data_IF_045003492963
#
_entry.id   IF_045003492963
#
_cell.length_a   1.000
_cell.length_b   1.000
_cell.length_c   1.000
_cell.angle_alpha   90.00
_cell.angle_beta   90.00
_cell.angle_gamma   90.00
#
_symmetry.space_group_name_H-M   'P 1'
#
loop_
_entity.id
_entity.type
_entity.pdbx_description
1 polymer ?
#
# COMPACT_ATOMS: atom_id res chain seq x y z
N UNK A 1 -11.72 -27.86 -22.57
CA UNK A 1 -11.04 -27.97 -21.15
C UNK A 1 -10.43 -26.68 -20.58
N UNK A 2 -10.57 -26.05 -19.56
CA UNK A 2 -10.25 -25.26 -18.69
C UNK A 2 -8.73 -25.88 -18.47
N UNK A 3 -7.74 -24.74 -18.88
CA UNK A 3 -6.62 -25.78 -18.47
C UNK A 3 -6.20 -25.32 -17.27
N UNK A 4 -6.17 -26.35 -16.56
CA UNK A 4 -6.15 -26.65 -14.96
C UNK A 4 -4.35 -26.31 -14.37
N UNK A 5 -3.32 -26.47 -15.41
CA UNK A 5 -2.32 -25.33 -15.14
C UNK A 5 -2.33 -24.31 -15.53
N UNK A 6 -3.10 -23.41 -16.17
CA UNK A 6 -3.30 -22.33 -15.98
C UNK A 6 -3.63 -21.78 -14.52
N UNK A 7 -4.91 -22.22 -14.02
CA UNK A 7 -5.55 -22.03 -12.43
C UNK A 7 -4.49 -22.33 -11.58
N UNK A 8 -3.55 -23.53 -11.54
CA UNK A 8 -2.90 -24.02 -10.61
C UNK A 8 -1.93 -22.71 -10.22
N UNK A 9 -1.55 -22.05 -11.71
CA UNK A 9 0.12 -20.98 -11.77
C UNK A 9 -0.95 -19.66 -10.91
N UNK A 10 -1.98 -19.64 -11.29
CA UNK A 10 -2.54 -18.26 -10.47
C UNK A 10 -3.08 -18.43 -9.06
N UNK A 11 -2.91 -19.40 -8.45
CA UNK A 11 -2.96 -19.92 -7.33
C UNK A 11 -2.08 -19.76 -6.59
N UNK A 12 -1.06 -20.36 -7.08
CA UNK A 12 0.16 -20.43 -6.29
C UNK A 12 1.13 -18.76 -6.52
N UNK A 13 0.31 -18.17 -7.42
CA UNK A 13 1.16 -16.48 -7.29
C UNK A 13 0.08 -15.37 -6.15
N UNK A 14 -1.21 -16.13 -5.94
CA UNK A 14 -2.00 -15.78 -5.04
C UNK A 14 -1.59 -15.77 -3.53
N UNK A 15 -0.98 -17.13 -3.53
CA UNK A 15 -0.88 -17.63 -2.05
C UNK A 15 1.15 -17.19 -1.96
N UNK A 16 1.84 -17.35 -3.04
CA UNK A 16 2.72 -16.27 -2.64
C UNK A 16 3.04 -15.22 -2.39
N UNK A 17 2.22 -13.95 -2.98
CA UNK A 17 1.49 -13.06 -2.29
C UNK A 17 1.13 -12.82 -1.09
N UNK A 18 0.46 -13.79 -0.41
CA UNK A 18 0.66 -13.64 1.47
C UNK A 18 1.79 -13.83 1.60
N UNK A 19 1.75 -12.63 2.60
CA UNK A 19 2.71 -12.46 4.19
C UNK A 19 1.99 -12.77 5.29
N UNK A 20 2.95 -13.34 6.40
CA UNK A 20 2.34 -14.19 7.48
C UNK A 20 2.09 -12.74 8.67
N UNK A 21 2.16 -11.43 8.32
CA UNK A 21 1.98 -10.03 8.69
C UNK A 21 1.80 -9.40 7.26
N UNK A 22 0.97 -9.33 6.92
CA UNK A 22 -0.31 -8.15 6.33
C UNK A 22 -0.01 -6.99 7.20
N UNK A 23 0.14 -5.56 7.03
CA UNK A 23 -0.48 -4.52 7.43
C UNK A 23 -2.25 -4.38 7.20
N UNK A 24 -2.74 -4.24 8.20
CA UNK A 24 -4.11 -4.04 8.01
C UNK A 24 -4.65 -2.64 7.93
N UNK A 25 -5.81 -2.44 7.31
CA UNK A 25 -6.13 -0.63 7.03
C UNK A 25 -5.66 -0.05 8.41
N UNK A 26 -6.10 -0.55 9.91
CA UNK A 26 -5.97 0.10 11.04
C UNK A 26 -4.39 0.68 11.43
N UNK A 27 -3.55 -0.61 11.11
CA UNK A 27 -2.72 -0.49 11.23
C UNK A 27 -1.84 0.15 10.31
N UNK A 28 -2.40 0.79 9.04
CA UNK A 28 -1.84 1.72 8.27
C UNK A 28 -2.34 2.61 8.37
N UNK A 29 -3.53 3.38 9.13
CA UNK A 29 -4.01 4.71 9.42
C UNK A 29 -3.39 4.97 10.67
N UNK A 30 -2.54 4.55 11.70
CA UNK A 30 -1.62 4.87 13.24
C UNK A 30 -0.68 5.44 12.26
N UNK A 31 -0.06 5.27 10.96
CA UNK A 31 1.46 6.08 10.58
C UNK A 31 1.32 6.56 9.32
N UNK A 32 -0.33 6.71 8.71
CA UNK A 32 -0.48 6.81 7.41
C UNK A 32 -0.30 8.81 7.06
N UNK A 33 0.22 9.42 8.20
CA UNK A 33 0.54 10.76 8.37
C UNK A 33 1.78 10.83 7.97
N UNK A 34 2.87 10.23 8.91
CA UNK A 34 4.23 9.70 8.67
C UNK A 34 5.10 9.21 7.10
N UNK A 35 4.23 8.77 6.87
CA UNK A 35 4.06 7.67 5.02
C UNK A 35 4.25 9.01 4.39
N UNK A 36 3.16 9.72 4.34
CA UNK A 36 2.48 11.09 3.57
C UNK A 36 3.33 12.15 3.56
N UNK A 37 4.25 12.15 4.59
CA UNK A 37 5.00 13.59 4.56
C UNK A 37 6.40 12.75 4.18
N UNK A 38 6.90 11.54 4.40
CA UNK A 38 8.00 11.11 4.06
C UNK A 38 8.42 10.92 2.44
N UNK A 39 6.90 10.76 1.70
CA UNK A 39 6.57 11.05 0.11
C UNK A 39 6.61 12.53 -0.20
N UNK A 40 6.07 13.09 0.17
CA UNK A 40 6.56 14.63 0.43
C UNK A 40 7.51 14.92 -0.03
N UNK A 41 8.23 14.74 1.29
CA UNK A 41 9.48 15.30 1.47
C UNK A 41 10.62 14.79 0.36
N UNK A 42 10.20 14.06 -0.28
CA UNK A 42 10.90 12.77 -1.88
C UNK A 42 12.36 11.95 -0.68
N UNK A 43 11.57 11.53 0.43
CA UNK A 43 12.36 10.52 0.74
C UNK A 43 11.98 8.57 0.15
N UNK A 44 12.92 8.14 0.50
CA UNK A 44 12.68 6.34 -0.72
C UNK A 44 12.00 5.75 0.49
N UNK A 45 10.97 6.33 0.31
CA UNK A 45 9.53 5.65 1.02
C UNK A 45 9.68 3.80 0.68
N UNK A 46 9.90 3.53 -0.13
CA UNK A 46 9.90 1.80 -0.76
C UNK A 46 10.61 1.43 0.16
N UNK A 47 12.14 2.04 0.13
CA UNK A 47 12.79 1.24 0.93
C UNK A 47 12.96 1.31 2.48
N UNK A 48 12.17 2.25 3.12
CA UNK A 48 11.96 2.43 4.41
C UNK A 48 10.56 1.62 5.21
N UNK A 49 9.60 1.52 4.59
CA UNK A 49 8.24 1.55 4.63
C UNK A 49 7.39 0.38 4.00
N UNK A 50 8.28 -0.27 2.79
CA UNK A 50 7.34 -0.99 1.95
C UNK A 50 6.21 -2.45 2.44
N UNK A 51 6.19 -1.94 3.76
CA UNK A 51 4.31 -2.97 3.94
C UNK A 51 3.64 -1.78 3.53
N UNK A 52 3.75 -0.67 4.57
CA UNK A 52 2.73 0.52 3.99
C UNK A 52 2.34 0.77 2.44
N UNK A 53 3.81 0.97 1.69
CA UNK A 53 3.49 0.98 0.33
C UNK A 53 2.67 -0.04 -0.43
N UNK A 54 2.97 -1.02 -0.14
CA UNK A 54 2.13 -2.23 -0.27
C UNK A 54 1.11 -2.20 0.08
N UNK A 55 0.26 -2.38 0.99
CA UNK A 55 -1.06 -2.30 1.45
C UNK A 55 -1.58 -1.10 0.97
N UNK A 56 -0.85 0.19 0.67
CA UNK A 56 -1.78 1.52 -0.27
C UNK A 56 -1.87 0.77 -1.39
N UNK A 57 -0.96 0.01 -2.26
CA UNK A 57 -1.06 -0.55 -3.86
C UNK A 57 -2.00 -1.63 -3.91
N UNK A 58 -2.58 -1.92 -2.67
CA UNK A 58 -3.59 -3.12 -2.88
C UNK A 58 -4.90 -2.46 -2.63
N UNK A 59 -5.16 -1.66 -1.41
CA UNK A 59 -6.29 -1.18 -0.93
C UNK A 59 -6.83 0.35 -1.34
N UNK A 60 -7.63 0.15 -1.69
CA UNK A 60 -8.37 1.32 -2.72
C UNK A 60 -9.10 2.87 -1.58
N UNK A 61 -9.43 2.09 -0.54
CA UNK A 61 -9.77 3.09 0.48
C UNK A 61 -8.07 4.18 1.12
N UNK A 62 -7.53 2.87 1.36
CA UNK A 62 -6.09 3.43 1.84
C UNK A 62 -5.70 4.60 1.11
N UNK A 63 -5.40 4.40 -0.38
CA UNK A 63 -4.87 4.76 -1.29
C UNK A 63 -5.36 6.62 -1.31
N UNK A 64 -6.70 6.13 -1.40
CA UNK A 64 -7.71 7.77 -1.36
C UNK A 64 -7.22 8.45 -0.30
N UNK A 65 -7.40 7.78 0.69
CA UNK A 65 -6.93 8.54 2.30
C UNK A 65 -5.45 9.32 2.76
N UNK A 66 -4.64 8.14 1.39
CA UNK A 66 -3.80 8.75 1.27
C UNK A 66 -3.15 9.69 0.35
N UNK A 67 -3.81 9.93 -0.74
CA UNK A 67 -3.96 11.14 -2.01
C UNK A 67 -4.17 12.27 -1.40
N UNK A 68 -5.41 12.23 -0.19
CA UNK A 68 -6.24 13.47 0.59
C UNK A 68 -4.74 14.41 1.10
N UNK A 69 -4.11 13.20 2.07
CA UNK A 69 -3.35 14.16 2.68
C UNK A 69 -2.21 14.47 2.09
N UNK A 70 -1.98 13.90 0.73
CA UNK A 70 -0.40 14.42 0.42
C UNK A 70 -1.36 15.76 -0.24
N UNK A 71 -2.62 15.70 -0.95
CA UNK A 71 -3.11 16.92 -1.37
C UNK A 71 -2.95 18.34 -0.64
N UNK A 72 -3.10 17.80 0.92
CA UNK A 72 -3.20 18.63 2.03
C UNK A 72 -1.71 19.43 2.36
N UNK A 73 -1.05 18.10 2.46
CA UNK A 73 0.64 18.85 2.82
C UNK A 73 1.24 19.07 1.46
N UNK A 74 0.84 19.36 -0.17
CA UNK A 74 2.16 20.14 -0.19
C UNK A 74 0.93 21.21 -0.89
N UNK A 75 -0.41 21.91 -0.45
CA UNK A 75 -1.47 22.94 -0.49
C UNK A 75 -1.55 23.63 1.04
N UNK A 76 -0.56 23.73 1.85
CA UNK A 76 -0.83 23.79 3.36
C UNK A 76 -1.54 24.98 3.56
N UNK A 77 -2.26 26.03 2.86
CA UNK A 77 -2.81 27.52 2.44
C UNK A 77 -4.50 27.20 2.66
N UNK A 78 -4.88 25.99 2.61
CA UNK A 78 -6.23 25.86 2.69
C UNK A 78 -6.91 25.68 3.87
#
# INVERSE_FOLDING_TARGET
>A
MKDTGSMLKKLLEMVAKTNKQEMDCAEVFEVLDIYAEAMVRGEDTSAMLPKIKHHIEMCRDCFEEYEALVRILESPDL
#
